data_IF_189917582513
#
_entry.id   IF_189917582513
#
_cell.length_a   1.000
_cell.length_b   1.000
_cell.length_c   1.000
_cell.angle_alpha   90.00
_cell.angle_beta   90.00
_cell.angle_gamma   90.00
#
_symmetry.space_group_name_H-M   'P 1'
#
loop_
_entity.id
_entity.type
_entity.pdbx_description
1 polymer ?
#
# COMPACT_ATOMS: atom_id res chain seq x y z
N UNK A 1 -15.03 -71.62 16.21
CA UNK A 1 -15.71 -70.03 15.96
C UNK A 1 -15.11 -68.80 16.56
N UNK A 2 -13.68 -69.35 16.60
CA UNK A 2 -12.73 -68.04 16.91
C UNK A 2 -11.85 -67.47 16.30
N UNK A 3 -11.05 -67.99 15.46
CA UNK A 3 -9.85 -67.81 14.59
C UNK A 3 -10.07 -66.94 13.33
N UNK A 4 -11.25 -66.70 13.14
CA UNK A 4 -11.36 -65.41 12.17
C UNK A 4 -11.70 -63.93 12.16
N UNK A 5 -11.55 -63.84 13.59
CA UNK A 5 -12.12 -62.14 13.80
C UNK A 5 -10.66 -61.22 14.03
N UNK A 6 -9.65 -62.59 14.86
CA UNK A 6 -8.35 -61.63 15.08
C UNK A 6 -7.52 -61.05 13.80
N UNK A 7 -7.82 -62.03 12.56
CA UNK A 7 -7.35 -61.86 11.41
C UNK A 7 -7.87 -60.71 10.53
N UNK A 8 -8.81 -60.75 10.66
CA UNK A 8 -9.75 -59.43 10.40
C UNK A 8 -9.62 -58.03 10.90
N UNK A 9 -9.17 -58.15 12.12
CA UNK A 9 -9.00 -57.14 12.80
C UNK A 9 -7.02 -56.82 13.05
N UNK A 10 -6.12 -57.53 12.27
CA UNK A 10 -5.13 -57.21 11.78
C UNK A 10 -4.71 -56.68 10.52
N UNK A 11 -5.91 -57.34 9.77
CA UNK A 11 -5.76 -56.48 8.65
C UNK A 11 -6.48 -54.85 8.32
N UNK A 12 -7.15 -54.75 9.16
CA UNK A 12 -7.69 -53.32 9.40
C UNK A 12 -6.58 -52.39 9.73
N UNK A 13 -6.58 -52.94 11.28
CA UNK A 13 -4.93 -52.12 11.68
C UNK A 13 -3.94 -51.85 10.56
N UNK A 14 -3.41 -52.49 9.99
CA UNK A 14 -2.12 -52.77 8.85
C UNK A 14 -3.18 -51.61 7.73
N UNK A 15 -4.53 -51.85 6.86
CA UNK A 15 -4.71 -50.79 6.09
C UNK A 15 -5.25 -49.65 6.57
N UNK A 16 -4.97 -49.02 7.99
CA UNK A 16 -5.24 -47.74 8.71
C UNK A 16 -3.74 -46.86 8.56
N UNK A 17 -3.03 -48.22 9.01
CA UNK A 17 -1.51 -47.21 8.95
C UNK A 17 -1.02 -46.88 7.42
N UNK A 18 -1.49 -47.39 6.48
CA UNK A 18 -0.69 -47.22 5.27
C UNK A 18 -1.29 -45.95 4.14
N UNK A 19 -2.92 -45.11 4.73
CA UNK A 19 -3.34 -44.59 4.42
C UNK A 19 -2.83 -43.27 5.28
N UNK A 20 -1.71 -43.04 5.85
CA UNK A 20 -1.31 -41.44 6.02
C UNK A 20 -1.53 -40.34 4.97
N UNK A 21 -2.06 -39.86 4.90
CA UNK A 21 -1.80 -38.67 4.02
C UNK A 21 0.13 -38.52 4.08
N UNK A 22 0.91 -38.50 3.39
CA UNK A 22 1.89 -37.98 3.08
C UNK A 22 1.82 -36.40 3.15
N UNK A 23 1.75 -35.62 4.23
CA UNK A 23 1.94 -34.53 4.65
C UNK A 23 3.66 -34.17 3.61
N UNK A 24 2.64 -33.21 2.62
CA UNK A 24 3.77 -32.63 1.59
C UNK A 24 4.29 -31.30 2.16
N UNK A 25 5.55 -31.29 3.25
CA UNK A 25 5.58 -31.01 3.50
C UNK A 25 6.53 -29.98 2.42
N UNK A 26 6.01 -29.26 2.10
CA UNK A 26 5.47 -27.67 1.24
C UNK A 26 7.78 -26.92 1.62
N UNK A 27 8.54 -27.75 0.79
CA UNK A 27 9.64 -26.98 1.07
C UNK A 27 9.92 -25.78 1.71
N UNK A 28 10.19 -25.39 2.89
CA UNK A 28 10.26 -23.67 3.14
C UNK A 28 10.94 -23.00 1.91
N UNK A 29 10.29 -22.12 1.08
CA UNK A 29 11.22 -21.70 0.33
C UNK A 29 12.64 -21.00 0.61
N UNK A 30 13.51 -20.75 -0.27
CA UNK A 30 14.46 -20.08 0.56
C UNK A 30 14.68 -18.66 0.74
N UNK A 31 14.66 -17.94 2.05
CA UNK A 31 14.89 -16.70 1.98
C UNK A 31 15.98 -16.05 1.18
N UNK A 32 15.68 -14.96 0.11
CA UNK A 32 16.30 -14.45 -0.61
C UNK A 32 17.36 -13.44 -0.05
N UNK A 33 17.03 -12.71 1.07
CA UNK A 33 17.40 -11.70 1.22
C UNK A 33 17.36 -11.64 3.58
N UNK A 34 18.22 -11.32 3.95
CA UNK A 34 18.56 -11.35 5.54
C UNK A 34 17.51 -10.90 5.97
N UNK A 35 16.94 -9.57 5.23
CA UNK A 35 15.63 -8.61 5.89
C UNK A 35 15.38 -7.57 5.13
N UNK A 36 13.82 -7.04 5.28
CA UNK A 36 13.13 -6.27 4.39
C UNK A 36 13.34 -5.07 5.49
N UNK A 37 12.95 -3.60 5.27
CA UNK A 37 12.70 -2.13 6.47
C UNK A 37 12.01 -1.64 4.57
N UNK A 38 10.62 -1.24 5.40
CA UNK A 38 9.97 -0.82 4.41
C UNK A 38 9.16 0.60 5.67
N UNK A 39 9.11 1.81 4.20
CA UNK A 39 8.46 3.22 4.78
C UNK A 39 7.73 3.68 3.69
N UNK A 40 7.00 4.13 4.62
CA UNK A 40 5.60 4.50 3.23
C UNK A 40 4.68 4.98 4.21
N UNK A 41 3.50 5.07 3.19
CA UNK A 41 1.95 5.51 3.60
C UNK A 41 0.97 4.24 3.83
N UNK A 42 0.16 4.92 4.14
CA UNK A 42 -0.90 3.76 4.08
C UNK A 42 -1.22 2.48 3.54
N UNK A 43 -0.81 2.87 2.13
CA UNK A 43 -1.13 1.45 1.39
C UNK A 43 -0.28 0.38 2.03
N UNK A 44 1.48 0.58 2.57
CA UNK A 44 1.73 -0.61 3.26
C UNK A 44 2.32 -0.53 4.41
N UNK A 45 1.64 0.53 5.51
CA UNK A 45 1.36 0.51 6.63
C UNK A 45 0.50 -0.55 7.36
N UNK A 46 0.81 -1.39 8.79
CA UNK A 46 0.64 -2.60 9.11
C UNK A 46 0.47 -2.28 10.77
N UNK A 47 -0.03 -1.30 10.89
CA UNK A 47 -0.20 -1.30 12.44
C UNK A 47 0.50 0.35 12.82
N UNK A 48 1.14 0.87 12.13
CA UNK A 48 2.31 2.31 13.24
C UNK A 48 1.03 3.20 14.03
N UNK A 49 -0.30 3.10 12.89
CA UNK A 49 -0.91 4.40 13.22
C UNK A 49 -2.07 3.67 14.26
N UNK A 50 -1.85 2.83 14.66
CA UNK A 50 -3.46 1.85 15.70
C UNK A 50 -3.46 2.43 16.86
N UNK A 51 -2.47 3.13 17.51
CA UNK A 51 -2.35 3.61 18.86
C UNK A 51 -1.86 4.96 19.31
N UNK A 52 -1.81 5.84 18.12
CA UNK A 52 -1.88 7.47 17.63
C UNK A 52 -2.90 8.28 17.53
N UNK A 53 -3.31 9.15 18.47
CA UNK A 53 -4.46 10.25 17.87
C UNK A 53 -4.40 10.22 16.05
N UNK A 54 -4.86 9.57 15.26
CA UNK A 54 -5.21 9.69 13.98
C UNK A 54 -6.48 9.13 13.21
N UNK A 55 -6.63 10.20 12.14
CA UNK A 55 -8.20 9.90 11.65
C UNK A 55 -7.86 8.89 10.84
N UNK A 56 -6.76 8.45 10.12
CA UNK A 56 -6.02 7.59 9.26
C UNK A 56 -5.22 6.37 10.07
N UNK A 57 -6.81 5.63 10.45
CA UNK A 57 -6.54 4.39 11.12
C UNK A 57 -7.00 3.19 10.30
N UNK A 58 -6.41 1.60 10.43
CA UNK A 58 -7.21 0.62 10.15
C UNK A 58 -7.06 -0.32 10.49
N UNK A 59 -7.35 0.18 12.40
CA UNK A 59 -7.46 -0.98 13.22
C UNK A 59 -8.73 -1.95 13.58
N UNK A 60 -10.15 -1.47 13.18
CA UNK A 60 -11.18 -1.90 12.97
C UNK A 60 -11.46 -2.57 12.07
N UNK A 61 -12.57 -3.65 12.54
CA UNK A 61 -13.54 -4.35 11.11
C UNK A 61 -14.08 -3.39 10.65
N UNK A 62 -14.29 -3.84 8.73
CA UNK A 62 -14.31 -4.45 8.28
C UNK A 62 -12.52 -4.71 7.38
N UNK A 63 -11.61 -3.89 7.92
CA UNK A 63 -10.41 -3.62 7.79
C UNK A 63 -9.86 -5.16 8.54
N UNK A 64 -8.81 -5.93 7.24
CA UNK A 64 -8.65 -6.93 7.97
C UNK A 64 -9.46 -8.58 7.46
N UNK A 65 -10.71 -7.86 7.00
CA UNK A 65 -11.20 -9.69 7.20
C UNK A 65 -10.80 -10.92 6.61
N UNK A 66 -10.29 -10.40 5.45
CA UNK A 66 -9.66 -11.61 5.07
C UNK A 66 -8.14 -12.39 5.29
N UNK A 67 -7.47 -11.14 6.78
CA UNK A 67 -6.24 -11.31 6.41
C UNK A 67 -6.19 -13.03 7.35
N UNK A 68 -5.37 -13.94 7.57
CA UNK A 68 -5.37 -15.32 7.77
C UNK A 68 -5.06 -15.41 9.24
N UNK A 69 -5.76 -16.13 9.80
CA UNK A 69 -5.49 -16.83 11.44
C UNK A 69 -6.83 -15.77 12.10
N UNK A 70 -7.57 -15.32 11.21
CA UNK A 70 -9.16 -14.13 12.18
C UNK A 70 -8.79 -13.72 13.10
N UNK A 71 -7.58 -13.18 12.93
CA UNK A 71 -6.76 -12.22 14.32
C UNK A 71 -7.92 -10.58 14.17
N UNK A 72 -6.69 -9.82 15.30
CA UNK A 72 -7.83 -8.54 15.16
C UNK A 72 -7.42 -8.05 13.82
N UNK A 73 -8.22 -6.47 13.85
CA UNK A 73 -7.79 -6.02 12.56
C UNK A 73 -6.24 -5.70 12.81
N UNK A 74 -5.66 -5.92 12.08
CA UNK A 74 -3.89 -5.61 11.84
C UNK A 74 -3.32 -4.07 11.47
N UNK A 75 -4.14 -3.40 11.61
CA UNK A 75 -4.48 -1.88 11.05
C UNK A 75 -3.90 -1.56 9.60
N UNK A 76 -4.02 -2.58 8.63
CA UNK A 76 -3.94 -2.77 7.00
C UNK A 76 -5.00 -2.05 6.51
N UNK A 77 -4.59 -1.15 5.54
CA UNK A 77 -5.92 -0.43 4.99
C UNK A 77 -6.48 -0.89 3.93
N UNK A 78 -6.45 -2.43 3.75
CA UNK A 78 -6.82 -3.21 2.62
C UNK A 78 -7.88 -4.71 3.90
N UNK A 79 -8.52 -5.19 2.81
CA UNK A 79 -9.26 -6.25 3.16
C UNK A 79 -8.13 -7.67 3.94
N UNK A 80 -7.11 -7.12 3.21
CA UNK A 80 -6.30 -8.37 3.87
C UNK A 80 -4.75 -8.05 3.65
N UNK A 81 -3.74 -8.78 2.91
CA UNK A 81 -2.30 -8.69 3.22
C UNK A 81 -1.69 -7.00 1.64
N UNK A 82 -1.29 -6.34 2.62
CA UNK A 82 -0.67 -4.83 1.57
C UNK A 82 0.33 -5.85 0.68
N UNK A 83 0.42 -5.14 -0.63
CA UNK A 83 1.64 -5.25 -1.32
C UNK A 83 3.15 -5.72 -0.66
N UNK A 84 3.70 -5.12 0.42
CA UNK A 84 4.93 -5.49 0.61
C UNK A 84 4.56 -6.75 1.74
N UNK A 85 3.75 -6.74 2.26
CA UNK A 85 3.42 -8.36 3.07
C UNK A 85 3.37 -9.76 2.07
N UNK A 86 3.26 -9.53 0.59
CA UNK A 86 3.10 -10.57 -0.38
C UNK A 86 4.44 -10.34 -0.90
N UNK A 87 5.26 -9.33 -1.44
CA UNK A 87 6.41 -9.32 -1.59
C UNK A 87 7.57 -10.12 -0.67
N UNK A 88 7.04 -9.15 0.82
CA UNK A 88 8.13 -10.24 1.96
C UNK A 88 7.89 -12.07 1.23
N UNK A 89 6.74 -12.51 1.42
CA UNK A 89 6.43 -13.48 1.09
C UNK A 89 7.06 -14.29 -0.30
N UNK A 90 7.23 -13.57 -1.35
CA UNK A 90 7.70 -13.60 -2.60
C UNK A 90 9.14 -13.50 -2.09
N UNK A 91 9.98 -12.79 -1.62
CA UNK A 91 11.20 -13.04 -0.93
C UNK A 91 11.79 -13.90 -0.17
N UNK A 92 10.90 -14.79 0.64
CA UNK A 92 10.65 -16.06 1.31
C UNK A 92 10.61 -15.51 2.69
N UNK A 93 10.26 -14.51 3.29
CA UNK A 93 9.81 -14.41 4.46
C UNK A 93 8.45 -15.17 4.67
N UNK A 94 8.49 -15.85 5.83
CA UNK A 94 7.35 -16.43 6.63
C UNK A 94 6.80 -15.96 7.70
N UNK A 95 5.06 -16.02 7.53
CA UNK A 95 4.27 -15.86 8.49
C UNK A 95 5.06 -15.61 10.31
N UNK A 96 4.80 -14.46 11.17
CA UNK A 96 4.59 -13.13 11.08
C UNK A 96 5.51 -12.38 9.82
N UNK A 97 4.73 -11.37 9.07
CA UNK A 97 5.84 -10.92 8.23
C UNK A 97 6.38 -9.65 8.72
N UNK A 98 6.89 -8.80 8.42
CA UNK A 98 7.53 -7.97 8.74
C UNK A 98 6.73 -6.70 9.50
N UNK A 99 7.00 -6.95 10.84
CA UNK A 99 6.17 -6.47 12.17
C UNK A 99 6.19 -4.90 11.79
N UNK A 100 5.04 -4.31 12.13
CA UNK A 100 5.02 -3.04 12.73
C UNK A 100 6.27 -1.99 13.51
N UNK A 101 6.96 -1.20 13.25
CA UNK A 101 7.77 -0.15 14.50
C UNK A 101 7.15 -0.11 15.75
N UNK A 102 5.99 0.08 15.65
CA UNK A 102 4.70 0.45 17.21
C UNK A 102 5.09 -0.58 17.94
N UNK A 103 5.12 -1.92 17.67
CA UNK A 103 4.51 -3.37 17.68
C UNK A 103 5.81 -3.91 18.29
N UNK A 104 7.10 -3.92 16.99
CA UNK A 104 8.14 -4.32 17.03
C UNK A 104 8.79 -5.09 18.71
N UNK A 105 10.01 -6.19 18.66
CA UNK A 105 10.82 -6.48 19.67
C UNK A 105 12.21 -6.56 19.27
N UNK A 106 12.87 -5.96 19.75
CA UNK A 106 14.56 -5.67 19.97
C UNK A 106 14.84 -7.13 18.38
N UNK A 107 13.91 -8.29 19.28
CA UNK A 107 14.61 -9.55 18.19
C UNK A 107 14.29 -9.62 16.91
N UNK A 108 13.70 -8.52 16.93
CA UNK A 108 12.78 -8.65 15.08
C UNK A 108 13.87 -7.29 14.24
N UNK A 109 14.54 -6.59 14.92
CA UNK A 109 15.23 -5.38 14.35
C UNK A 109 16.16 -5.80 12.99
N UNK A 110 16.68 -7.07 13.47
CA UNK A 110 17.47 -7.57 12.29
C UNK A 110 17.12 -8.25 11.27
N UNK A 111 15.59 -8.97 11.56
CA UNK A 111 15.14 -9.30 10.20
C UNK A 111 13.67 -8.29 9.49
N UNK A 112 13.47 -7.16 10.20
CA UNK A 112 13.38 -5.69 9.24
C UNK A 112 12.27 -5.37 10.08
N UNK A 113 11.64 -4.42 10.04
CA UNK A 113 10.35 -3.48 10.12
C UNK A 113 9.46 -3.01 9.12
N UNK A 114 8.41 -2.21 9.67
CA UNK A 114 7.92 -1.52 8.68
C UNK A 114 7.93 -0.17 9.56
N UNK A 115 8.12 0.35 9.03
CA UNK A 115 8.05 2.10 9.52
C UNK A 115 6.93 3.04 8.83
N UNK A 116 6.12 2.02 7.74
CA UNK A 116 5.34 3.08 6.98
C UNK A 116 4.04 3.69 7.94
N UNK A 117 3.52 4.84 7.85
CA UNK A 117 2.36 5.45 8.55
C UNK A 117 1.25 6.12 7.68
N UNK A 118 -0.07 5.43 7.90
CA UNK A 118 -1.08 6.07 7.35
C UNK A 118 -0.90 7.51 7.24
N UNK A 119 -1.47 8.16 6.36
CA UNK A 119 -1.89 9.61 6.11
C UNK A 119 -0.25 10.49 5.99
N UNK A 120 0.93 9.95 5.79
CA UNK A 120 2.38 10.25 5.54
C UNK A 120 2.74 10.63 4.36
N UNK A 121 3.24 11.94 4.07
CA UNK A 121 3.78 12.16 3.14
C UNK A 121 5.68 12.30 3.11
N UNK A 122 6.03 12.80 1.95
CA UNK A 122 7.23 13.33 1.75
C UNK A 122 7.50 14.60 2.47
N UNK A 123 6.40 15.71 2.65
CA UNK A 123 6.87 16.44 3.62
C UNK A 123 5.84 16.81 4.71
N UNK A 124 6.82 17.04 6.03
CA UNK A 124 6.25 16.93 7.12
C UNK A 124 5.02 17.65 7.82
N UNK A 125 4.62 18.59 6.68
CA UNK A 125 3.37 18.68 7.27
C UNK A 125 2.10 18.26 5.92
N UNK A 126 2.36 17.45 5.67
CA UNK A 126 1.58 16.60 4.50
C UNK A 126 0.50 15.44 5.67
N UNK A 127 -0.77 14.86 5.26
CA UNK A 127 -1.35 14.37 6.71
C UNK A 127 -2.06 15.37 7.77
N UNK A 128 -1.46 16.72 8.32
CA UNK A 128 -1.86 17.59 9.37
C UNK A 128 -2.77 17.20 9.68
N UNK A 129 -4.26 17.53 8.31
CA UNK A 129 -5.77 17.50 8.75
C UNK A 129 -5.97 15.94 8.94
N UNK A 130 -5.80 15.21 9.04
CA UNK A 130 -6.07 13.46 9.88
C UNK A 130 -5.17 13.46 10.87
N UNK A 131 -4.69 14.35 11.65
CA UNK A 131 -3.64 13.91 12.87
C UNK A 131 -2.77 13.62 12.78
N UNK A 132 -2.30 12.75 13.79
CA UNK A 132 -0.81 12.03 14.27
C UNK A 132 -0.58 11.15 13.33
N UNK A 133 0.35 11.62 12.48
CA UNK A 133 1.14 10.34 11.46
C UNK A 133 2.75 10.46 11.77
N UNK A 134 3.78 9.96 10.92
CA UNK A 134 5.16 9.51 11.20
C UNK A 134 5.46 10.14 9.38
N UNK A 135 5.64 11.13 9.22
CA UNK A 135 6.40 11.45 8.16
C UNK A 135 7.59 10.81 7.60
N UNK A 136 8.03 10.86 6.20
CA UNK A 136 9.05 10.01 5.79
C UNK A 136 10.41 10.71 6.70
N UNK A 137 10.69 11.00 6.88
CA UNK A 137 11.93 11.58 7.64
C UNK A 137 11.57 11.36 9.32
N UNK A 138 10.56 11.09 9.25
CA UNK A 138 10.17 10.93 10.91
C UNK A 138 10.54 8.78 10.48
N UNK A 139 10.10 8.51 10.08
CA UNK A 139 10.70 7.09 9.81
C UNK A 139 11.84 6.87 9.71
N UNK A 140 12.20 7.63 8.48
CA UNK A 140 13.96 7.34 8.75
C UNK A 140 15.25 8.17 9.91
N UNK A 141 14.51 8.63 11.19
CA UNK A 141 14.91 8.61 11.87
C UNK A 141 14.51 7.37 13.22
N UNK A 142 13.66 6.64 12.88
CA UNK A 142 13.04 5.80 13.90
C UNK A 142 14.08 4.40 12.88
N UNK A 143 13.98 4.08 11.96
CA UNK A 143 15.07 3.44 11.39
C UNK A 143 16.44 3.56 11.68
N UNK A 144 16.98 4.63 11.89
CA UNK A 144 18.20 5.54 12.36
C UNK A 144 18.32 4.95 14.25
N UNK A 145 17.46 4.93 14.69
CA UNK A 145 17.32 4.55 16.00
C UNK A 145 17.34 3.00 16.56
N UNK A 146 16.58 2.24 16.02
CA UNK A 146 16.84 0.85 15.16
C UNK A 146 18.34 0.26 15.00
N UNK A 147 18.87 0.93 13.99
CA UNK A 147 20.19 0.40 13.66
C UNK A 147 21.17 0.89 14.57
N UNK A 148 20.83 1.38 15.68
CA UNK A 148 21.95 2.06 16.25
C UNK A 148 21.57 0.62 17.84
N UNK A 149 20.94 -0.18 17.44
CA UNK A 149 20.37 -1.05 18.57
C UNK A 149 20.66 -2.53 18.20
N UNK A 150 20.94 -2.85 16.58
CA UNK A 150 21.79 -3.82 16.21
C UNK A 150 22.74 -4.33 16.38
N UNK A 151 23.19 -5.10 16.85
CA UNK A 151 24.72 -5.61 17.63
C UNK A 151 25.58 -5.41 16.12
N UNK A 152 26.51 -4.44 16.88
CA UNK A 152 27.73 -4.25 15.78
C UNK A 152 28.38 -5.53 14.93
N UNK A 153 28.82 -6.95 15.56
CA UNK A 153 29.17 -7.73 14.50
C UNK A 153 28.14 -8.15 13.57
N UNK A 154 28.67 -7.75 12.46
CA UNK A 154 28.25 -7.74 10.88
C UNK A 154 27.15 -7.29 10.52
N UNK A 155 26.89 -5.81 10.88
CA UNK A 155 25.56 -5.21 11.00
C UNK A 155 25.68 -4.61 9.65
N UNK A 156 26.66 -3.86 9.20
CA UNK A 156 26.67 -3.32 7.99
C UNK A 156 26.57 -3.91 6.70
N UNK A 157 27.41 -5.48 7.04
CA UNK A 157 27.58 -6.76 5.66
C UNK A 157 26.08 -7.04 5.92
N UNK A 158 25.21 -7.06 6.46
CA UNK A 158 23.51 -7.62 6.77
C UNK A 158 22.79 -6.86 6.38
N UNK A 159 23.11 -5.59 6.56
CA UNK A 159 22.28 -4.38 6.04
C UNK A 159 22.22 -3.79 4.62
N UNK A 160 23.60 -4.21 3.97
CA UNK A 160 23.85 -3.77 2.64
C UNK A 160 23.43 -4.95 1.73
N UNK A 161 22.84 -6.17 2.04
CA UNK A 161 22.16 -7.16 1.60
C UNK A 161 20.10 -7.36 2.20
N UNK A 162 19.97 -6.16 2.86
CA UNK A 162 18.57 -6.13 2.86
C UNK A 162 17.87 -5.37 1.84
N UNK A 163 16.61 -5.76 1.87
CA UNK A 163 15.71 -4.80 0.87
C UNK A 163 15.19 -3.30 1.53
N UNK A 164 15.16 -2.49 1.07
CA UNK A 164 14.21 -1.02 1.42
C UNK A 164 13.48 -0.84 0.36
N UNK A 165 12.29 -0.96 1.02
CA UNK A 165 10.90 -0.45 -0.34
C UNK A 165 10.63 1.03 0.82
N UNK A 166 10.30 1.74 -0.36
CA UNK A 166 10.03 3.33 0.38
C UNK A 166 9.43 3.44 -0.88
N UNK A 167 8.15 3.65 -0.69
CA UNK A 167 6.73 4.17 -1.71
C UNK A 167 6.09 5.15 -0.97
N UNK A 168 6.19 6.75 -0.93
CA UNK A 168 5.95 7.52 -0.77
C UNK A 168 5.40 8.99 -1.86
N UNK A 169 4.64 9.86 -1.58
CA UNK A 169 4.37 10.72 -2.36
C UNK A 169 2.68 11.19 -2.82
N UNK A 170 1.69 9.82 -2.64
CA UNK A 170 0.18 10.19 -3.05
C UNK A 170 -0.41 10.65 -2.21
N UNK A 171 -0.23 11.17 -0.58
CA UNK A 171 -0.65 12.11 0.23
C UNK A 171 -0.08 13.33 -0.03
N UNK A 172 0.75 13.59 -0.45
CA UNK A 172 1.45 14.92 -1.02
C UNK A 172 0.70 15.77 -2.08
N UNK A 173 0.02 14.89 -2.77
CA UNK A 173 -1.15 15.42 -3.63
C UNK A 173 -2.40 15.53 -2.84
N UNK A 174 -2.87 14.07 -2.14
CA UNK A 174 -4.14 13.93 -1.93
C UNK A 174 -4.35 14.52 -0.54
N UNK A 175 -3.55 14.79 0.28
CA UNK A 175 -3.87 15.41 1.84
C UNK A 175 -3.00 16.39 1.55
N UNK A 176 -2.71 17.12 0.76
CA UNK A 176 -1.49 18.55 0.60
C UNK A 176 -2.21 19.33 -0.30
N UNK A 177 -1.54 18.90 -1.23
CA UNK A 177 -1.38 20.03 -2.16
C UNK A 177 -2.47 20.64 -3.23
N UNK A 178 -3.48 19.34 -3.62
CA UNK A 178 -5.20 19.66 -4.09
C UNK A 178 -6.18 19.90 -2.76
N UNK A 179 -5.52 19.85 -1.68
CA UNK A 179 -6.27 20.44 -0.42
C UNK A 179 -6.22 21.93 -0.24
N UNK A 180 -6.57 22.70 -0.63
CA UNK A 180 -6.50 24.51 -0.45
C UNK A 180 -6.77 25.00 0.26
N UNK A 181 -7.84 24.38 1.04
CA UNK A 181 -8.59 24.65 2.07
C UNK A 181 -8.23 24.43 3.58
N UNK A 182 -6.94 23.33 3.44
CA UNK A 182 -6.24 23.01 4.76
C UNK A 182 -4.76 23.63 4.24
N UNK A 183 -4.38 23.80 3.07
CA UNK A 183 -2.59 24.49 2.85
C UNK A 183 -3.06 25.00 1.95
N UNK A 184 -1.55 26.08 1.71
CA UNK A 184 -1.19 26.97 0.51
C UNK A 184 -0.09 26.66 -0.19
N UNK A 185 -0.24 25.14 -0.32
CA UNK A 185 0.93 24.32 -1.13
C UNK A 185 0.99 24.55 -2.81
N UNK A 186 -0.45 24.73 -3.22
CA UNK A 186 -0.91 24.74 -4.22
C UNK A 186 -0.37 26.47 -4.85
N UNK A 187 -1.04 27.42 -3.71
CA UNK A 187 -0.90 28.55 -4.13
C UNK A 187 0.88 29.40 -4.49
N UNK A 188 1.59 28.41 -3.48
CA UNK A 188 3.27 28.65 -3.58
C UNK A 188 4.18 28.08 -4.26
N UNK A 189 3.96 26.90 -5.01
CA UNK A 189 4.52 25.96 -5.94
C UNK A 189 3.00 25.81 -7.58
N UNK A 190 3.83 25.89 -8.45
CA UNK A 190 3.17 25.33 -9.56
C UNK A 190 3.94 23.83 -9.82
N UNK A 191 2.83 22.78 -10.23
CA UNK A 191 2.61 21.50 -9.94
C UNK A 191 4.86 21.00 -10.43
N UNK A 192 5.44 21.75 -11.05
CA UNK A 192 6.30 21.25 -11.42
C UNK A 192 7.57 21.49 -10.14
N UNK A 193 7.11 23.05 -9.73
CA UNK A 193 8.34 23.84 -8.63
C UNK A 193 7.90 22.34 -7.60
N UNK A 194 6.62 22.25 -7.19
CA UNK A 194 6.14 21.02 -5.82
C UNK A 194 6.96 20.08 -6.04
N UNK A 195 6.85 19.23 -7.42
CA UNK A 195 7.21 17.72 -7.95
C UNK A 195 8.80 17.75 -7.42
N UNK A 196 9.49 18.95 -7.85
CA UNK A 196 11.15 19.60 -7.57
C UNK A 196 11.37 19.06 -5.98
N UNK A 197 10.58 20.00 -5.28
CA UNK A 197 10.79 20.20 -3.59
C UNK A 197 10.29 19.04 -3.41
N UNK A 198 9.59 18.27 -3.60
CA UNK A 198 9.07 16.70 -2.81
C UNK A 198 10.33 15.81 -3.41
N UNK A 199 10.96 16.08 -4.11
CA UNK A 199 11.90 14.72 -4.78
C UNK A 199 13.44 15.01 -4.29
N UNK A 200 13.55 16.73 -3.81
CA UNK A 200 14.79 17.09 -3.29
C UNK A 200 15.18 16.34 -1.85
N UNK A 201 13.91 16.32 -1.11
CA UNK A 201 13.42 15.96 0.54
C UNK A 201 13.63 14.47 0.17
N UNK A 202 13.02 13.87 -0.66
CA UNK A 202 13.00 12.19 -1.17
C UNK A 202 14.00 11.91 -1.10
N UNK A 203 15.27 12.32 -2.10
CA UNK A 203 16.97 12.42 -2.29
C UNK A 203 17.27 12.30 -1.00
N UNK A 204 17.14 13.56 -0.39
CA UNK A 204 18.01 13.54 1.42
C UNK A 204 17.37 12.01 2.09
N UNK A 205 16.06 11.76 2.28
CA UNK A 205 16.17 10.41 2.94
C UNK A 205 16.54 9.15 1.85
N UNK A 206 16.51 8.73 1.18
CA UNK A 206 17.19 8.25 0.42
C UNK A 206 18.59 7.70 0.63
N UNK A 207 19.46 9.19 0.59
CA UNK A 207 20.73 9.45 1.21
C UNK A 207 20.80 9.24 2.31
N UNK A 208 20.16 9.52 3.44
CA UNK A 208 20.37 9.38 4.72
C UNK A 208 20.00 7.48 5.34
N UNK A 209 19.05 6.90 4.70
CA UNK A 209 18.99 5.22 4.57
C UNK A 209 20.49 4.59 4.32
N UNK A 210 21.20 5.29 2.59
CA UNK A 210 22.34 5.23 2.23
C UNK A 210 23.45 5.05 3.72
N UNK A 211 23.42 6.00 3.96
CA UNK A 211 24.56 6.35 4.86
C UNK A 211 24.39 5.70 6.35
N UNK A 212 23.03 4.58 6.43
CA UNK A 212 22.91 3.93 7.53
C UNK A 212 23.06 2.29 6.91
N UNK A 213 23.72 1.69 5.75
CA UNK A 213 23.99 0.52 5.42
C UNK A 213 23.01 0.61 4.34
N UNK A 214 21.89 1.18 3.83
CA UNK A 214 21.12 0.41 2.91
C UNK A 214 21.93 0.31 1.70
N UNK A 215 21.85 -0.73 0.36
CA UNK A 215 22.27 -0.67 -0.52
C UNK A 215 21.15 -1.38 -1.53
N UNK A 216 20.33 -1.69 -1.60
CA UNK A 216 19.47 -2.48 -1.93
C UNK A 216 18.00 -1.57 -2.20
N UNK A 217 17.11 -0.76 -2.95
CA UNK A 217 16.36 -0.01 -2.58
C UNK A 217 15.47 -0.39 -3.53
N UNK A 218 13.96 -0.65 -3.08
CA UNK A 218 12.65 -0.56 -4.11
C UNK A 218 12.01 0.77 -4.09
N UNK A 219 12.20 1.54 -4.94
CA UNK A 219 11.71 2.76 -4.98
C UNK A 219 10.02 2.74 -5.74
N UNK A 220 9.11 2.68 -4.91
CA UNK A 220 7.78 3.08 -5.82
C UNK A 220 7.22 4.57 -6.45
N UNK A 221 6.49 4.30 -7.22
CA UNK A 221 6.04 5.90 -8.07
C UNK A 221 4.98 6.29 -7.72
N UNK A 222 3.89 6.74 -7.41
CA UNK A 222 2.84 7.55 -7.04
C UNK A 222 2.33 6.26 -8.46
N UNK A 223 0.87 5.98 -7.97
CA UNK A 223 -0.15 5.76 -9.15
C UNK A 223 -1.17 6.74 -9.50
N UNK A 224 -2.12 6.26 -10.88
CA UNK A 224 -3.09 7.08 -11.24
C UNK A 224 -4.16 7.32 -9.92
N UNK A 225 -3.62 8.38 -8.39
CA UNK A 225 -4.36 8.40 -8.16
C UNK A 225 -5.84 9.44 -8.30
N UNK A 226 -5.73 10.39 -9.62
CA UNK A 226 -6.85 10.93 -9.89
C UNK A 226 -8.18 9.84 -10.31
N UNK A 227 -7.86 8.74 -10.62
CA UNK A 227 -8.83 7.43 -10.62
C UNK A 227 -9.28 6.68 -9.38
N UNK A 228 -8.80 7.32 -8.68
CA UNK A 228 -9.17 6.47 -7.30
C UNK A 228 -10.83 6.61 -6.95
N UNK A 229 -11.60 5.74 -6.40
CA UNK A 229 -13.14 5.90 -5.90
C UNK A 229 -13.09 7.19 -5.22
N UNK A 230 -12.49 7.81 -4.79
CA UNK A 230 -11.95 9.05 -3.97
C UNK A 230 -12.41 10.24 -4.77
N UNK A 231 -11.85 10.14 -5.77
CA UNK A 231 -11.53 11.21 -6.56
C UNK A 231 -13.10 11.25 -7.87
N UNK A 232 -13.16 9.56 -8.03
CA UNK A 232 -14.43 9.45 -8.98
C UNK A 232 -15.63 9.99 -8.45
N UNK A 233 -15.96 9.94 -7.18
CA UNK A 233 -16.60 10.03 -6.02
C UNK A 233 -16.90 12.17 -6.34
N UNK A 234 -16.00 13.00 -7.00
CA UNK A 234 -16.03 14.21 -6.30
C UNK A 234 -16.10 15.04 -8.26
N UNK A 235 -15.69 14.03 -9.25
CA UNK A 235 -16.45 14.42 -10.54
C UNK A 235 -17.47 14.54 -10.95
N UNK A 236 -18.07 15.43 -11.33
CA UNK A 236 -19.58 15.72 -11.74
C UNK A 236 -20.03 15.17 -13.00
N UNK A 237 -21.04 14.62 -13.32
CA UNK A 237 -21.51 14.09 -14.15
C UNK A 237 -20.89 14.43 -15.80
N UNK A 238 -21.03 16.13 -15.32
CA UNK A 238 -20.72 17.13 -16.70
C UNK A 238 -18.73 16.94 -17.20
N UNK A 239 -18.41 16.58 -16.20
CA UNK A 239 -16.80 16.10 -16.47
C UNK A 239 -16.13 17.45 -15.95
N UNK A 240 -16.81 18.19 -15.34
CA UNK A 240 -16.13 19.41 -14.60
C UNK A 240 -15.61 19.25 -13.54
N UNK A 241 -14.22 19.57 -13.20
CA UNK A 241 -13.42 19.41 -11.52
C UNK A 241 -14.10 20.69 -10.68
N UNK A 242 -15.12 20.17 -10.05
CA UNK A 242 -15.63 21.20 -8.97
C UNK A 242 -14.22 20.80 -7.75
N UNK A 243 -12.99 21.42 -8.25
CA UNK A 243 -11.88 21.47 -7.58
C UNK A 243 -12.31 22.59 -6.00
N UNK A 244 -13.62 22.71 -5.37
CA UNK A 244 -13.64 23.55 -4.46
C UNK A 244 -14.23 22.66 -3.29
N UNK A 245 -13.23 22.56 -2.28
CA UNK A 245 -13.95 22.13 -0.98
C UNK A 245 -15.16 22.69 -0.17
N UNK A 246 -16.41 21.50 -1.10
CA UNK A 246 -17.65 21.85 -0.82
C UNK A 246 -17.90 21.19 0.60
N UNK A 247 -17.82 21.60 1.88
CA UNK A 247 -18.60 20.59 2.75
C UNK A 247 -19.27 20.27 2.36
N UNK A 248 -19.60 19.02 3.10
CA UNK A 248 -20.87 17.96 2.46
C UNK A 248 -22.30 18.48 2.93
N UNK A 249 -23.41 18.54 2.69
CA UNK A 249 -24.16 19.37 2.58
C UNK A 249 -24.82 19.00 3.80
N UNK A 250 -24.90 19.99 5.03
CA UNK A 250 -25.22 19.99 6.06
C UNK A 250 -26.92 19.91 6.27
N UNK A 251 -27.28 18.89 6.25
CA UNK A 251 -28.61 18.22 6.50
C UNK A 251 -28.94 16.81 6.42
N UNK A 252 -29.21 16.41 7.77
CA UNK A 252 -29.78 14.92 8.53
C UNK A 252 -28.90 13.86 9.31
N UNK A 253 -28.73 13.80 10.43
CA UNK A 253 -28.31 12.94 11.09
C UNK A 253 -26.28 13.18 11.63
N UNK A 254 -26.37 13.54 12.79
CA UNK A 254 -25.18 13.74 13.21
C UNK A 254 -24.87 12.83 14.22
N UNK A 255 -23.96 11.87 13.68
CA UNK A 255 -22.78 11.07 14.22
C UNK A 255 -21.50 11.75 14.88
N UNK A 256 -21.52 11.74 16.09
CA UNK A 256 -20.74 13.19 16.74
C UNK A 256 -19.84 12.21 16.81
N UNK A 257 -18.74 12.05 16.24
CA UNK A 257 -17.14 11.70 16.64
C UNK A 257 -16.47 13.10 17.06
N UNK A 258 -15.97 13.45 18.58
CA UNK A 258 -15.43 14.56 18.85
C UNK A 258 -14.33 14.83 17.90
N UNK A 259 -14.28 16.42 17.46
CA UNK A 259 -14.07 16.68 16.37
C UNK A 259 -14.50 17.14 15.25
N UNK A 260 -15.74 16.18 14.51
CA UNK A 260 -15.80 16.08 13.19
C UNK A 260 -17.54 16.12 13.08
N UNK A 261 -18.42 17.04 12.73
CA UNK A 261 -19.61 16.52 12.07
C UNK A 261 -19.76 16.42 11.24
N UNK A 262 -20.14 14.96 10.71
CA UNK A 262 -20.56 14.33 9.34
C UNK A 262 -21.94 14.40 9.15
N UNK A 263 -22.26 15.36 8.44
CA UNK A 263 -23.83 15.44 7.76
C UNK A 263 -24.33 14.70 6.52
N UNK A 264 -25.20 13.39 7.14
CA UNK A 264 -25.49 12.82 5.24
C UNK A 264 -26.77 13.26 5.25
N UNK A 265 -26.94 14.00 3.87
CA UNK A 265 -28.28 14.24 3.84
C UNK A 265 -29.19 12.93 3.10
N UNK A 266 -29.74 12.90 3.01
CA UNK A 266 -30.82 11.66 2.00
C UNK A 266 -31.62 12.41 1.09
N UNK A 267 -31.81 12.48 -0.42
CA UNK A 267 -32.46 12.81 -1.26
C UNK A 267 -32.49 12.11 -2.31
N UNK A 268 -33.23 10.94 -2.31
CA UNK A 268 -34.02 10.26 -3.74
C UNK A 268 -34.40 11.64 -4.59
N UNK A 269 -34.03 10.54 -5.87
CA UNK A 269 -34.44 11.46 -6.89
C UNK A 269 -33.79 10.83 -8.15
N UNK A 270 -34.96 9.95 -9.07
CA UNK A 270 -34.98 8.93 -9.64
C UNK A 270 -34.82 9.97 -11.23
N UNK A 271 -33.92 9.83 -11.93
CA UNK A 271 -34.42 9.97 -13.56
C UNK A 271 -33.48 9.43 -14.42
N UNK A 272 -33.70 9.09 -15.04
CA UNK A 272 -33.22 8.01 -16.57
C UNK A 272 -33.58 8.99 -17.39
N UNK A 273 -32.22 9.23 -17.93
CA UNK A 273 -32.48 9.44 -19.48
C UNK A 273 -30.78 9.42 -20.30
N UNK A 274 -31.21 8.56 -21.37
CA UNK A 274 -30.06 7.66 -22.10
C UNK A 274 -29.82 8.43 -23.25
N UNK A 275 -28.56 9.39 -23.46
CA UNK A 275 -28.11 9.65 -24.48
C UNK A 275 -26.55 9.60 -24.95
N UNK A 276 -26.29 8.64 -25.85
CA UNK A 276 -24.57 7.87 -26.26
C UNK A 276 -24.41 9.20 -26.41
N UNK A 277 -23.13 9.93 -25.58
CA UNK A 277 -22.01 10.57 -25.92
C UNK A 277 -20.90 9.49 -25.44
N UNK A 278 -19.40 9.26 -25.83
CA UNK A 278 -18.38 8.84 -25.49
C UNK A 278 -17.98 9.06 -24.29
N UNK A 279 -18.22 8.45 -23.52
CA UNK A 279 -17.73 8.88 -22.16
C UNK A 279 -16.34 9.08 -21.88
N UNK A 280 -16.04 10.47 -21.87
CA UNK A 280 -14.79 10.81 -21.58
C UNK A 280 -14.24 10.03 -20.05
N UNK A 281 -12.53 9.59 -20.27
CA UNK A 281 -12.48 8.90 -18.92
C UNK A 281 -12.48 9.67 -17.95
N UNK A 282 -13.43 9.11 -16.69
CA UNK A 282 -13.73 9.64 -15.61
C UNK A 282 -12.67 10.14 -14.83
N UNK A 283 -11.20 10.04 -14.99
CA UNK A 283 -10.49 10.43 -13.55
C UNK A 283 -9.96 11.58 -13.79
N UNK A 284 -9.50 12.51 -12.80
CA UNK A 284 -9.23 13.74 -12.29
C UNK A 284 -7.53 13.88 -13.24
N UNK A 285 -7.41 14.29 -14.34
CA UNK A 285 -6.69 14.51 -15.01
C UNK A 285 -5.69 15.65 -14.58
N UNK A 286 -6.25 16.62 -13.94
CA UNK A 286 -5.09 17.67 -13.17
C UNK A 286 -4.04 17.08 -12.05
N UNK A 287 -4.80 16.36 -11.50
CA UNK A 287 -3.74 15.17 -10.12
C UNK A 287 -3.16 14.63 -11.35
N UNK A 288 -3.31 13.31 -12.26
CA UNK A 288 -2.64 12.59 -12.44
C UNK A 288 -1.39 13.23 -13.51
N UNK A 289 -1.48 14.41 -14.10
CA UNK A 289 -0.52 15.18 -14.74
C UNK A 289 0.41 15.55 -13.66
N UNK A 290 0.02 16.22 -12.76
CA UNK A 290 0.76 16.46 -11.52
C UNK A 290 1.56 15.42 -11.37
N UNK A 291 0.80 13.71 -11.16
CA UNK A 291 1.60 12.83 -10.39
C UNK A 291 2.67 12.15 -11.93
N UNK A 292 2.35 12.69 -12.71
CA UNK A 292 3.70 12.33 -14.04
C UNK A 292 4.73 13.05 -13.75
N UNK A 293 4.35 14.10 -13.88
CA UNK A 293 5.64 15.12 -13.74
C UNK A 293 6.51 15.08 -12.90
N UNK A 294 6.01 14.69 -11.39
CA UNK A 294 6.77 13.44 -10.16
C UNK A 294 7.26 12.11 -10.60
N UNK A 295 6.60 11.40 -11.03
CA UNK A 295 7.05 10.05 -11.42
C UNK A 295 8.45 10.03 -12.17
N UNK A 296 8.14 10.82 -13.21
CA UNK A 296 9.35 11.19 -13.99
C UNK A 296 10.37 11.91 -13.69
N UNK A 297 10.15 12.41 -12.67
CA UNK A 297 11.85 13.14 -11.91
C UNK A 297 12.20 11.98 -11.02
N UNK A 298 10.87 11.06 -10.27
CA UNK A 298 11.53 10.06 -9.71
C UNK A 298 12.37 9.05 -10.36
N UNK A 299 11.69 8.80 -11.34
CA UNK A 299 12.96 8.15 -12.07
C UNK A 299 14.49 8.35 -12.65
N UNK A 300 14.06 9.73 -12.97
CA UNK A 300 15.13 10.36 -13.18
C UNK A 300 16.47 10.77 -12.07
N UNK A 301 15.81 10.22 -10.94
CA UNK A 301 16.45 10.56 -9.76
C UNK A 301 17.06 8.85 -9.34
N UNK A 302 16.35 8.11 -9.63
CA UNK A 302 16.73 6.60 -9.26
C UNK A 302 17.92 6.40 -10.63
N UNK A 303 17.62 6.81 -11.68
CA UNK A 303 18.84 6.36 -12.78
C UNK A 303 19.84 7.23 -12.49
N UNK A 304 20.06 8.07 -11.57
CA UNK A 304 20.98 9.47 -11.43
C UNK A 304 21.99 8.48 -10.41
N UNK A 305 21.46 8.13 -9.46
CA UNK A 305 21.73 7.62 -7.63
C UNK A 305 22.85 5.76 -8.65
N UNK A 306 21.50 5.59 -9.52
CA UNK A 306 22.06 4.07 -10.04
C UNK A 306 23.35 4.68 -10.57
N UNK A 307 23.91 5.81 -10.97
CA UNK A 307 25.59 5.83 -11.61
C UNK A 307 26.35 5.79 -10.46
N UNK A 308 26.15 6.09 -8.99
CA UNK A 308 27.09 5.10 -8.13
C UNK A 308 27.64 6.56 -7.71
N UNK A 309 27.69 7.73 -8.57
CA UNK A 309 28.68 9.13 -7.91
C UNK A 309 28.01 9.38 -6.39
N UNK A 310 26.84 9.37 -6.33
CA UNK A 310 26.39 10.13 -4.84
C UNK A 310 26.11 8.72 -3.94
N UNK A 311 25.87 7.46 -4.26
CA UNK A 311 25.62 6.36 -3.24
C UNK A 311 26.25 5.05 -3.76
N UNK A 312 27.68 4.72 -3.38
CA UNK A 312 28.37 4.10 -4.36
C UNK A 312 28.30 2.51 -4.17
N UNK A 313 28.11 1.63 -4.92
CA UNK A 313 27.15 0.04 -4.50
C UNK A 313 26.14 0.56 -4.50
N UNK A 314 25.04 0.74 -3.66
CA UNK A 314 23.67 1.36 -4.00
C UNK A 314 22.69 0.65 -5.39
N UNK A 315 22.23 -0.32 -5.49
CA UNK A 315 20.92 -0.53 -6.35
C UNK A 315 19.96 -0.21 -6.17
N UNK A 316 18.98 0.62 -6.90
CA UNK A 316 17.89 1.56 -6.87
C UNK A 316 16.58 0.46 -8.06
N UNK A 317 16.07 0.26 -7.68
CA UNK A 317 14.96 -0.20 -8.83
C UNK A 317 13.54 0.58 -8.61
N UNK A 318 13.25 1.21 -9.93
CA UNK A 318 11.84 1.69 -9.69
C UNK A 318 10.40 1.22 -9.85
N UNK A 319 9.75 1.16 -9.14
CA UNK A 319 8.55 0.55 -9.46
C UNK A 319 7.40 1.36 -10.03
N UNK A 320 7.15 1.59 -11.52
CA UNK A 320 6.16 1.73 -12.07
C UNK A 320 4.69 1.50 -11.48
N UNK A 321 3.79 2.55 -10.65
CA UNK A 321 2.56 2.21 -10.08
C UNK A 321 2.03 2.45 -10.83
N UNK A 322 1.79 3.62 -12.08
CA UNK A 322 0.81 3.83 -13.39
C UNK A 322 0.72 2.96 -14.27
N UNK A 323 1.97 2.40 -14.54
CA UNK A 323 1.54 1.11 -15.21
C UNK A 323 1.57 -0.05 -14.82
N UNK A 324 1.35 -0.24 -13.55
CA UNK A 324 1.03 -1.28 -12.68
C UNK A 324 -1.08 -1.19 -12.37
N UNK A 325 -1.69 0.42 -12.55
CA UNK A 325 -2.58 0.13 -12.74
C UNK A 325 -3.34 0.74 -13.83
N UNK A 326 -2.56 1.00 -15.04
CA UNK A 326 -3.45 0.86 -16.29
C UNK A 326 -3.30 -1.13 -16.52
N UNK A 327 -2.80 -1.99 -16.52
CA UNK A 327 -2.45 -2.85 -16.66
C UNK A 327 -4.05 -3.74 -15.50
N UNK A 328 -3.43 -3.15 -14.51
CA UNK A 328 -4.80 -4.02 -13.78
C UNK A 328 -6.30 -3.55 -14.55
N UNK A 329 -6.38 -2.12 -15.20
CA UNK A 329 -7.40 -1.93 -16.04
C UNK A 329 -7.73 -2.39 -17.15
N UNK A 330 -6.81 -2.65 -17.76
CA UNK A 330 -6.85 -2.98 -19.04
C UNK A 330 -6.76 -4.81 -18.95
N UNK A 331 -6.65 -5.56 -17.95
CA UNK A 331 -6.64 -6.43 -18.18
C UNK A 331 -7.36 -7.27 -17.40
N UNK A 332 -8.36 -6.28 -16.73
CA UNK A 332 -9.53 -6.52 -15.23
C UNK A 332 -10.29 -8.04 -15.39
N UNK A 333 -10.63 -8.30 -16.48
CA UNK A 333 -11.45 -9.59 -16.74
C UNK A 333 -10.70 -10.69 -16.48
N UNK A 334 -9.14 -10.39 -17.21
CA UNK A 334 -8.82 -11.83 -17.45
C UNK A 334 -7.89 -11.88 -15.92
N UNK A 335 -7.51 -11.32 -15.10
CA UNK A 335 -7.64 -11.02 -13.54
C UNK A 335 -8.62 -11.36 -12.81
N UNK A 336 -9.50 -11.69 -12.97
CA UNK A 336 -11.17 -11.27 -12.00
C UNK A 336 -11.76 -10.39 -11.40
N UNK A 337 -11.54 -9.60 -12.13
CA UNK A 337 -11.77 -8.55 -11.73
C UNK A 337 -13.34 -7.97 -12.39
N UNK A 338 -14.25 -7.29 -12.22
CA UNK A 338 -15.77 -6.63 -12.75
C UNK A 338 -16.00 -5.29 -12.47
N UNK A 339 -15.05 -5.11 -11.02
CA UNK A 339 -15.68 -3.31 -10.86
C UNK A 339 -14.40 -3.04 -10.55
N UNK A 340 -14.26 -1.70 -10.99
CA UNK A 340 -12.83 -1.24 -11.57
C UNK A 340 -12.88 0.36 -10.75
N UNK A 341 -14.02 1.47 -10.62
CA UNK A 341 -14.57 2.28 -10.32
C UNK A 341 -14.48 2.90 -8.76
N UNK A 342 -14.83 1.84 -7.85
CA UNK A 342 -15.67 2.24 -6.54
C UNK A 342 -14.88 1.08 -5.32
N UNK A 343 -15.24 1.46 -4.46
CA UNK A 343 -14.62 0.58 -3.25
C UNK A 343 -15.55 -0.53 -2.91
N UNK A 344 -15.07 -1.45 -2.43
CA UNK A 344 -15.82 -2.57 -1.69
C UNK A 344 -16.40 -2.15 -0.62
N UNK A 345 -15.71 -1.60 0.30
CA UNK A 345 -16.52 -0.79 1.71
C UNK A 345 -16.11 0.62 1.46
N UNK A 346 -17.09 1.50 1.94
CA UNK A 346 -16.82 2.95 1.85
C UNK A 346 -18.31 3.65 2.12
N UNK A 347 -18.48 4.94 1.96
CA UNK A 347 -19.66 5.58 2.06
C UNK A 347 -19.71 6.31 0.84
N UNK A 348 -21.20 6.78 0.45
CA UNK A 348 -21.14 7.77 -0.50
C UNK A 348 -21.16 7.29 -2.00
N UNK A 349 -21.24 8.34 -3.51
CA UNK A 349 -21.16 7.39 -4.24
C UNK A 349 -19.89 6.88 -4.44
N UNK A 350 -19.88 5.62 -5.29
CA UNK A 350 -18.84 4.41 -5.74
C UNK A 350 -17.98 4.38 -4.70
N UNK A 351 -19.05 4.24 -3.20
CA UNK A 351 -17.86 4.21 -1.94
C UNK A 351 -16.96 4.92 -2.20
N UNK A 352 -16.59 6.22 -2.47
CA UNK A 352 -15.36 7.05 -2.77
C UNK A 352 -15.48 8.23 -1.74
N UNK A 353 -16.57 8.94 -1.20
CA UNK A 353 -16.83 9.86 -0.85
C UNK A 353 -16.39 10.23 0.99
N UNK A 354 -16.29 8.55 1.22
CA UNK A 354 -15.99 8.01 2.86
C UNK A 354 -15.34 6.95 3.23
N UNK A 355 -14.44 7.00 3.93
CA UNK A 355 -13.59 5.79 3.63
C UNK A 355 -14.47 4.22 4.41
N UNK A 356 -14.14 2.96 4.42
CA UNK A 356 -14.76 2.29 5.01
C UNK A 356 -15.10 2.40 6.41
N UNK A 357 -16.49 2.55 7.34
CA UNK A 357 -16.13 2.51 8.40
C UNK A 357 -16.44 1.61 9.37
N UNK A 358 -16.18 1.90 10.94
CA UNK A 358 -16.29 0.56 11.94
C UNK A 358 -17.13 -0.45 11.67
N UNK A 359 -17.46 -1.53 11.40
CA UNK A 359 -18.59 -2.48 11.53
C UNK A 359 -19.44 -2.52 9.96
N UNK A 360 -18.78 -1.67 9.23
CA UNK A 360 -20.01 -1.40 7.89
C UNK A 360 -19.28 -3.06 7.03
N UNK A 361 -20.79 -3.41 6.70
CA UNK A 361 -20.70 -4.28 6.25
C UNK A 361 -20.14 -4.14 4.46
N UNK A 362 -19.29 -5.11 3.83
CA UNK A 362 -18.35 -4.90 2.68
C UNK A 362 -19.17 -5.20 1.48
N UNK A 363 -18.54 -4.92 0.29
CA UNK A 363 -18.91 -6.12 -0.72
C UNK A 363 -18.90 -7.29 -0.19
N UNK A 364 -19.93 -8.00 -1.44
CA UNK A 364 -20.21 -10.12 -0.77
C UNK A 364 -18.60 -10.82 -1.44
N UNK A 365 -17.84 -10.42 -3.07
CA UNK A 365 -17.29 -10.73 -3.21
C UNK A 365 -15.76 -10.03 -3.36
N UNK A 366 -14.86 -9.63 -2.36
CA UNK A 366 -13.43 -8.85 -2.55
C UNK A 366 -12.74 -8.88 -3.59
N UNK A 367 -12.62 -10.11 -4.15
CA UNK A 367 -11.79 -10.61 -5.38
C UNK A 367 -12.50 -10.13 -6.71
N UNK A 368 -13.71 -9.46 -6.78
CA UNK A 368 -14.25 -8.87 -7.79
C UNK A 368 -13.67 -7.10 -7.84
N UNK A 369 -13.38 -6.99 -7.12
CA UNK A 369 -12.77 -5.62 -6.55
C UNK A 369 -11.29 -4.95 -6.83
N UNK A 370 -10.82 -3.87 -7.70
CA UNK A 370 -9.60 -3.28 -7.48
C UNK A 370 -9.42 -2.61 -6.30
N UNK A 371 -10.41 -2.10 -6.24
CA UNK A 371 -10.07 -1.12 -4.90
C UNK A 371 -11.18 -1.23 -3.41
N UNK A 372 -10.58 -1.88 -2.64
CA UNK A 372 -10.84 -1.92 -0.95
C UNK A 372 -12.12 -0.73 -0.30
N UNK A 373 -11.60 0.22 -0.34
CA UNK A 373 -11.92 1.76 0.08
C UNK A 373 -12.12 2.80 -0.97
N UNK A 374 -12.15 3.64 -0.61
CA UNK A 374 -12.25 4.94 -1.28
C UNK A 374 -10.54 5.66 -1.70
N UNK A 375 -9.70 4.54 -1.48
CA UNK A 375 -8.04 5.02 -1.54
C UNK A 375 -7.18 3.83 -1.90
N UNK A 376 -7.56 2.76 -1.32
CA UNK A 376 -6.62 1.38 -1.30
C UNK A 376 -6.94 0.43 -1.65
N UNK A 377 -6.35 -0.43 -2.36
CA UNK A 377 -6.77 -1.49 -3.35
C UNK A 377 -7.27 -3.16 -2.47
N UNK A 378 -7.63 -3.46 -2.75
CA UNK A 378 -7.75 -4.98 -2.02
C UNK A 378 -6.51 -5.68 -2.32
N UNK A 379 -6.39 -7.50 -1.60
CA UNK A 379 -6.07 -7.81 -1.51
C UNK A 379 -5.22 -8.82 -2.66
N UNK A 380 -6.57 -8.95 -3.80
CA UNK A 380 -6.36 -9.74 -4.79
C UNK A 380 -5.45 -8.25 -5.92
N UNK A 381 -5.93 -7.22 -5.83
CA UNK A 381 -5.22 -6.41 -6.81
C UNK A 381 -3.71 -6.23 -6.06
N UNK A 382 -3.25 -5.85 -4.64
CA UNK A 382 -1.77 -6.15 -4.11
C UNK A 382 -1.08 -7.38 -4.43
N UNK A 383 -1.94 -8.74 -4.98
CA UNK A 383 -1.49 -9.41 -5.33
C UNK A 383 -0.78 -9.46 -6.28
N UNK A 384 -1.44 -9.32 -7.65
CA UNK A 384 -0.74 -9.14 -8.84
C UNK A 384 -0.08 -8.45 -9.37
N UNK A 385 -0.32 -6.62 -8.70
CA UNK A 385 0.98 -6.08 -8.12
C UNK A 385 2.23 -6.80 -7.90
N UNK A 386 2.51 -7.19 -6.70
CA UNK A 386 3.29 -7.99 -5.92
C UNK A 386 4.16 -9.21 -6.98
N UNK A 387 3.46 -9.85 -7.51
CA UNK A 387 3.72 -11.21 -8.31
C UNK A 387 4.35 -10.51 -9.29
N UNK A 388 3.99 -9.10 -10.05
CA UNK A 388 4.57 -8.19 -11.33
C UNK A 388 5.67 -7.49 -11.21
N UNK A 389 5.72 -6.90 -9.79
CA UNK A 389 7.07 -5.97 -9.65
C UNK A 389 8.16 -7.16 -9.32
N UNK A 390 7.69 -8.38 -8.94
CA UNK A 390 8.76 -9.19 -8.34
C UNK A 390 9.22 -10.31 -9.60
N UNK A 391 8.36 -10.23 -10.56
CA UNK A 391 9.36 -11.47 -11.44
C UNK A 391 9.03 -10.66 -13.11
N UNK A 392 8.97 -9.68 -13.33
CA UNK A 392 8.29 -9.31 -14.86
C UNK A 392 9.55 -9.22 -15.15
N UNK A 393 10.14 -9.28 -16.24
CA UNK A 393 11.08 -9.17 -17.54
C UNK A 393 10.99 -7.41 -17.81
N UNK A 394 10.05 -6.76 -17.91
CA UNK A 394 9.64 -5.55 -18.31
C UNK A 394 10.07 -4.84 -17.27
N UNK A 395 10.74 -3.73 -18.50
CA UNK A 395 11.81 -2.64 -17.82
C UNK A 395 10.46 -0.97 -17.06
N UNK A 396 9.00 -1.62 -18.10
CA UNK A 396 8.14 -0.36 -17.99
C UNK A 396 6.89 -0.93 -16.69
N UNK A 397 7.37 -2.12 -15.66
CA UNK A 397 6.91 -2.98 -14.64
C UNK A 397 7.78 -1.92 -13.29
N UNK A 398 9.07 -2.40 -13.47
CA UNK A 398 10.36 -2.22 -12.96
C UNK A 398 11.62 -2.18 -13.46
N UNK A 399 12.42 -1.50 -12.83
CA UNK A 399 13.12 -0.26 -13.84
C UNK A 399 14.51 -0.67 -13.01
N UNK A 400 15.38 -0.81 -12.93
CA UNK A 400 15.98 -1.36 -14.12
C UNK A 400 15.86 -2.94 -15.03
N UNK A 401 15.32 -3.30 -13.19
CA UNK A 401 15.22 -5.11 -12.96
C UNK A 401 14.39 -5.02 -12.21
N UNK A 402 14.02 -5.96 -11.80
CA UNK A 402 12.95 -6.46 -10.76
C UNK A 402 13.33 -6.99 -9.58
N UNK A 403 12.76 -6.95 -8.94
CA UNK A 403 12.67 -6.91 -6.95
C UNK A 403 13.61 -8.50 -7.21
N UNK A 404 12.96 -9.37 -7.69
CA UNK A 404 13.76 -10.81 -7.66
C UNK A 404 15.22 -10.60 -7.81
N UNK A 405 15.08 -10.43 -9.44
CA UNK A 405 17.00 -9.68 -9.36
C UNK A 405 17.12 -8.92 -8.59
N UNK A 406 17.16 -7.77 -7.95
CA UNK A 406 17.55 -6.88 -7.06
C UNK A 406 17.86 -7.62 -5.68
N UNK A 407 17.27 -8.62 -5.31
CA UNK A 407 17.46 -9.71 -3.93
C UNK A 407 18.40 -10.67 -4.05
N UNK A 408 18.75 -10.99 -5.55
CA UNK A 408 20.23 -11.97 -5.93
C UNK A 408 20.87 -10.95 -5.92
N UNK A 409 21.18 -9.83 -6.22
CA UNK A 409 22.44 -9.02 -6.51
C UNK A 409 22.99 -8.81 -4.36
#
# INVERSE_FOLDING_TARGET
>A
MMGNYHLLLLVMVVAVVLHAPAAVQAAAQKQLVPCMYIFGDSLVDNGNNNNILSLARANYRPYGVDFPDGAAPPGRFTNGRTMVDLLAGLLGFQPPFIPAYAMAQPSDYARGLNFASGAAGVRPETGNNLGGHYPLSEQVSHFRSVVGQIAPAGRDKRLGRCIYYVGMGSNDYLNNYFMPDYYNTAQTYDPAAYAAALLQEYERQLTALYALGARKFVVAGVGQIGCIPYELARIDDDGDDQGRGRPPPTSGIGLAIPGITVSIGGSGGNRSTANGGAKKSGCNDKINSAIAIYNKGLLAMVKRLNRGQQTPGANLVFLNAVNSGKDLAANAAAYGFTVLDRGCCGVGRNNGQITCLPMQRPCDDRTKYIFWDAFHPTEAANRIIANKVFSSSSTSDAYPINVSRLAAI
#
